data_IF_701210757329
#
_entry.id   IF_701210757329
#
_cell.length_a   1.000
_cell.length_b   1.000
_cell.length_c   1.000
_cell.angle_alpha   90.00
_cell.angle_beta   90.00
_cell.angle_gamma   90.00
#
_symmetry.space_group_name_H-M   'P 1'
#
loop_
_entity.id
_entity.type
_entity.pdbx_description
1 polymer ?
#
# COMPACT_ATOMS: atom_id res chain seq x y z
N UNK A 1 -20.48 -47.93 -13.46
CA UNK A 1 -19.50 -47.08 -14.01
C UNK A 1 -19.70 -45.85 -14.27
N UNK A 2 -20.66 -45.13 -15.14
CA UNK A 2 -20.97 -43.63 -15.11
C UNK A 2 -21.02 -43.04 -14.06
N UNK A 3 -21.52 -43.38 -12.89
CA UNK A 3 -21.82 -42.87 -11.76
C UNK A 3 -20.09 -42.35 -10.40
N UNK A 4 -19.50 -43.41 -11.07
CA UNK A 4 -18.10 -43.63 -10.28
C UNK A 4 -17.10 -42.26 -11.58
N UNK A 5 -17.32 -42.47 -12.65
CA UNK A 5 -16.70 -41.45 -13.18
C UNK A 5 -17.10 -40.03 -13.05
N UNK A 6 -17.98 -40.21 -13.35
CA UNK A 6 -19.44 -38.52 -12.37
C UNK A 6 -18.28 -37.84 -11.30
N UNK A 7 -18.55 -38.85 -10.24
CA UNK A 7 -18.27 -38.75 -8.92
C UNK A 7 -16.46 -38.20 -8.33
N UNK A 8 -15.59 -38.92 -9.68
CA UNK A 8 -14.32 -38.50 -9.90
C UNK A 8 -13.90 -37.49 -10.22
N UNK A 9 -14.85 -36.85 -11.50
CA UNK A 9 -14.65 -35.63 -12.25
C UNK A 9 -14.97 -34.47 -11.08
N UNK A 10 -16.12 -34.80 -10.46
CA UNK A 10 -16.85 -33.91 -9.01
C UNK A 10 -15.73 -33.40 -8.45
N UNK A 11 -15.03 -34.49 -8.05
CA UNK A 11 -14.19 -34.30 -7.12
C UNK A 11 -12.37 -33.58 -7.51
N UNK A 12 -12.05 -33.92 -8.72
CA UNK A 12 -11.23 -32.99 -9.50
C UNK A 12 -11.61 -32.16 -9.66
N UNK A 13 -12.54 -31.33 -10.21
CA UNK A 13 -13.07 -29.89 -10.24
C UNK A 13 -13.43 -29.28 -9.23
N UNK A 14 -13.76 -29.42 -7.97
CA UNK A 14 -13.63 -29.20 -6.86
C UNK A 14 -12.17 -28.85 -5.78
N UNK A 15 -11.53 -29.59 -6.02
CA UNK A 15 -9.88 -29.56 -5.73
C UNK A 15 -9.11 -28.66 -6.65
N UNK A 16 -9.92 -28.37 -8.08
CA UNK A 16 -9.32 -27.00 -8.89
C UNK A 16 -9.81 -26.16 -8.83
N UNK A 17 -10.93 -26.17 -8.25
CA UNK A 17 -11.59 -24.24 -7.60
C UNK A 17 -11.56 -23.96 -6.31
N UNK A 18 -10.31 -25.20 -5.37
CA UNK A 18 -9.86 -24.96 -4.20
C UNK A 18 -8.29 -24.30 -4.76
N UNK A 19 -7.68 -24.55 -5.66
CA UNK A 19 -6.36 -24.07 -5.40
C UNK A 19 -6.43 -22.81 -6.39
N UNK A 20 -7.89 -22.66 -7.18
CA UNK A 20 -8.04 -21.05 -7.33
C UNK A 20 -8.48 -20.00 -6.68
N UNK A 21 -8.56 -20.60 -5.47
CA UNK A 21 -8.60 -19.06 -4.23
C UNK A 21 -7.42 -18.75 -4.07
N UNK A 22 -7.33 -17.60 -5.00
CA UNK A 22 -5.66 -16.67 -5.22
C UNK A 22 -5.10 -16.63 -3.48
N UNK A 23 -4.11 -17.24 -3.79
CA UNK A 23 -3.73 -17.30 -2.45
C UNK A 23 -3.52 -15.97 -1.46
N UNK A 24 -4.17 -16.57 -0.14
CA UNK A 24 -4.44 -15.61 0.81
C UNK A 24 -3.12 -15.05 1.41
N UNK A 25 -2.57 -14.05 0.68
CA UNK A 25 -1.16 -13.70 0.93
C UNK A 25 -1.05 -13.21 2.52
N UNK A 26 -0.33 -14.09 3.30
CA UNK A 26 0.27 -14.35 4.75
C UNK A 26 0.65 -12.98 5.02
N UNK A 27 0.52 -12.12 5.43
CA UNK A 27 1.62 -11.30 5.32
C UNK A 27 3.20 -12.02 6.22
N UNK A 28 2.57 -12.61 7.17
CA UNK A 28 3.95 -13.34 8.00
C UNK A 28 4.55 -14.69 7.62
N UNK A 29 4.56 -15.31 6.54
CA UNK A 29 4.87 -15.89 5.26
C UNK A 29 5.78 -14.88 4.28
N UNK A 30 5.37 -13.70 3.76
CA UNK A 30 5.72 -12.74 2.77
C UNK A 30 7.02 -12.19 3.68
N UNK A 31 7.40 -11.80 5.04
CA UNK A 31 8.47 -11.12 5.55
C UNK A 31 9.63 -12.09 5.31
N UNK A 32 9.57 -13.25 4.68
CA UNK A 32 10.67 -14.43 5.35
C UNK A 32 11.35 -14.36 3.91
N UNK A 33 11.27 -13.48 2.94
CA UNK A 33 11.31 -13.48 1.87
C UNK A 33 12.27 -11.97 1.22
N UNK A 34 12.22 -11.07 2.49
CA UNK A 34 12.89 -10.16 2.33
C UNK A 34 14.54 -10.35 2.58
N UNK A 35 15.32 -9.58 1.94
CA UNK A 35 16.66 -10.08 2.60
C UNK A 35 16.66 -9.18 3.83
N UNK A 36 16.13 -7.60 3.93
CA UNK A 36 15.62 -6.56 4.85
C UNK A 36 13.91 -6.97 4.82
N UNK A 37 13.68 -7.28 6.07
CA UNK A 37 12.14 -6.53 6.65
C UNK A 37 11.33 -5.11 6.20
N UNK A 38 10.42 -4.66 5.85
CA UNK A 38 10.04 -3.35 5.35
C UNK A 38 9.89 -2.55 6.55
N UNK A 39 10.82 -1.61 6.77
CA UNK A 39 10.67 -0.52 7.82
C UNK A 39 10.47 1.15 7.34
N UNK A 40 9.65 1.39 7.26
CA UNK A 40 8.93 2.61 6.40
C UNK A 40 9.89 4.06 7.46
N UNK A 41 9.43 3.70 8.93
CA UNK A 41 10.16 4.24 9.86
C UNK A 41 11.29 4.70 9.52
N UNK A 42 12.24 3.47 9.93
CA UNK A 42 13.95 3.86 9.40
C UNK A 42 13.96 4.53 8.14
N UNK A 43 13.11 4.22 6.73
CA UNK A 43 12.90 5.40 5.83
C UNK A 43 12.80 7.09 6.16
N UNK A 44 12.02 7.15 7.01
CA UNK A 44 11.48 8.75 7.37
C UNK A 44 12.59 8.89 8.08
N UNK A 45 13.58 8.59 8.84
CA UNK A 45 14.58 9.00 9.81
C UNK A 45 15.84 8.97 8.40
N UNK A 46 16.28 8.12 8.07
CA UNK A 46 17.95 8.15 7.38
C UNK A 46 17.42 8.85 5.81
N UNK A 47 16.52 8.62 5.14
CA UNK A 47 16.24 9.16 4.20
C UNK A 47 15.94 10.94 3.93
N UNK A 48 16.75 11.74 3.55
CA UNK A 48 16.92 12.89 3.80
C UNK A 48 16.49 13.73 1.86
N UNK A 49 16.73 12.84 1.56
CA UNK A 49 16.09 13.54 -0.14
C UNK A 49 15.06 13.73 -0.40
N UNK A 50 14.22 14.49 -1.47
CA UNK A 50 12.88 14.07 -2.37
C UNK A 50 12.90 12.82 -2.43
N UNK A 51 11.35 12.09 -2.33
CA UNK A 51 11.46 11.08 -2.76
C UNK A 51 10.30 11.75 -4.48
N UNK A 52 10.63 10.97 -5.52
CA UNK A 52 9.51 11.03 -6.72
C UNK A 52 9.10 9.99 -7.04
N UNK A 53 7.82 9.78 -7.48
CA UNK A 53 6.80 9.14 -8.09
C UNK A 53 6.96 9.16 -9.49
N UNK A 54 8.01 7.90 -9.86
CA UNK A 54 8.39 7.88 -11.48
C UNK A 54 6.96 6.45 -12.12
N UNK A 55 6.30 5.65 -11.45
CA UNK A 55 5.30 4.73 -12.16
C UNK A 55 4.37 4.61 -10.95
N UNK A 56 3.29 4.55 -11.77
CA UNK A 56 1.80 4.17 -11.10
C UNK A 56 1.23 3.06 -11.85
N UNK A 57 1.33 1.81 -10.89
CA UNK A 57 0.52 0.72 -12.13
C UNK A 57 -0.77 0.55 -11.69
N UNK A 58 -1.81 0.94 -11.03
CA UNK A 58 -2.96 1.05 -11.23
C UNK A 58 -3.53 2.39 -12.07
N UNK A 59 -2.56 3.05 -12.34
CA UNK A 59 -2.84 4.52 -13.37
C UNK A 59 -1.84 4.74 -14.25
N UNK A 60 -1.50 4.02 -15.70
CA UNK A 60 -0.53 4.20 -15.85
C UNK A 60 -0.07 5.77 -16.92
N UNK A 61 -1.65 6.18 -16.72
CA UNK A 61 -1.51 7.79 -16.77
C UNK A 61 -1.36 8.40 -16.21
N UNK A 62 -0.91 8.32 -14.47
CA UNK A 62 -0.95 9.13 -13.58
C UNK A 62 -0.13 10.50 -13.61
N UNK A 63 1.20 10.01 -14.19
CA UNK A 63 2.52 11.30 -14.74
C UNK A 63 1.68 12.76 -15.28
N UNK A 64 0.38 12.00 -16.48
CA UNK A 64 -0.06 13.36 -17.09
C UNK A 64 -0.71 13.78 -16.49
N UNK A 65 -1.23 13.89 -15.22
CA UNK A 65 -1.66 14.89 -14.64
C UNK A 65 -1.18 15.30 -12.81
N UNK A 66 -0.13 14.45 -12.79
CA UNK A 66 0.96 14.80 -11.72
C UNK A 66 2.29 14.54 -12.10
N UNK A 67 2.50 15.64 -13.07
CA UNK A 67 3.94 15.53 -13.74
C UNK A 67 5.02 15.75 -13.11
N UNK A 68 5.77 15.19 -12.54
CA UNK A 68 7.37 15.04 -11.56
C UNK A 68 6.35 15.35 -10.11
N UNK A 69 5.78 14.60 -9.98
CA UNK A 69 5.55 13.98 -8.14
C UNK A 69 6.50 14.13 -7.25
N UNK A 70 6.38 14.91 -6.65
CA UNK A 70 7.50 14.49 -5.64
C UNK A 70 7.08 14.66 -4.08
N UNK A 71 7.72 14.66 -3.32
CA UNK A 71 7.75 14.59 -1.29
C UNK A 71 8.85 14.66 -0.78
N UNK A 72 8.93 15.72 -0.23
CA UNK A 72 10.13 15.58 0.61
C UNK A 72 9.62 16.08 2.13
N UNK A 73 10.40 15.45 3.35
CA UNK A 73 9.96 15.52 4.19
C UNK A 73 11.14 17.15 5.14
N UNK A 74 9.71 17.68 5.47
CA UNK A 74 10.19 18.68 6.14
C UNK A 74 10.04 18.61 7.72
N UNK A 75 9.42 18.14 8.52
CA UNK A 75 9.13 17.85 10.03
C UNK A 75 9.16 16.62 10.47
N UNK A 76 10.01 15.67 10.95
CA UNK A 76 9.66 14.53 11.89
C UNK A 76 9.37 14.83 13.42
N UNK A 77 8.12 13.82 13.61
CA UNK A 77 7.26 13.99 15.59
C UNK A 77 7.92 12.13 15.38
N UNK A 78 8.82 12.05 16.47
CA UNK A 78 9.60 10.73 16.36
C UNK A 78 8.61 9.77 17.46
N UNK A 79 8.26 10.41 18.59
CA UNK A 79 7.48 10.07 19.58
C UNK A 79 6.07 9.03 18.83
N UNK A 80 5.56 9.83 17.59
CA UNK A 80 4.06 8.84 17.28
C UNK A 80 4.50 8.74 16.16
N UNK A 81 5.80 8.45 15.35
CA UNK A 81 6.07 7.68 14.05
C UNK A 81 5.63 8.51 12.86
N UNK A 82 5.54 9.82 13.15
CA UNK A 82 4.94 10.27 12.09
C UNK A 82 6.09 11.24 11.29
N UNK A 83 5.45 12.08 10.27
CA UNK A 83 6.01 13.36 9.62
C UNK A 83 5.13 13.98 8.87
N UNK A 84 5.63 15.33 8.44
CA UNK A 84 4.72 16.50 7.63
C UNK A 84 5.84 16.15 6.32
N UNK A 85 5.36 16.04 5.10
CA UNK A 85 5.82 16.31 3.63
C UNK A 85 5.26 17.48 3.07
N UNK A 86 6.50 18.07 2.28
CA UNK A 86 5.76 19.38 1.97
C UNK A 86 5.79 18.25 0.54
N UNK A 87 4.51 18.09 -0.68
CA UNK A 87 4.68 17.90 -1.91
C UNK A 87 4.43 18.97 -3.19
N UNK A 88 4.35 18.61 -4.39
CA UNK A 88 5.35 19.59 -5.67
C UNK A 88 4.77 18.35 -6.93
N UNK A 89 3.71 19.08 -7.79
CA UNK A 89 3.55 18.63 -9.08
C UNK A 89 2.84 19.57 -10.20
N UNK A 90 3.24 19.58 -11.34
CA UNK A 90 2.52 19.70 -12.15
C UNK A 90 1.19 19.49 -12.86
N UNK A 91 0.37 20.44 -12.95
CA UNK A 91 -1.07 19.57 -13.64
C UNK A 91 -0.46 19.03 -15.50
N UNK A 92 -1.69 18.35 -15.99
CA UNK A 92 -1.51 18.74 -17.23
C UNK A 92 -1.63 20.16 -18.35
N UNK A 93 -2.09 20.66 -17.84
CA UNK A 93 -1.80 22.09 -18.25
C UNK A 93 -0.72 22.89 -17.73
N UNK A 94 0.43 22.65 -17.35
CA UNK A 94 1.54 22.97 -16.51
C UNK A 94 1.14 24.17 -15.66
N UNK A 95 0.38 23.98 -14.75
CA UNK A 95 -0.11 24.59 -13.48
C UNK A 95 0.55 23.78 -12.58
N UNK A 96 1.41 24.75 -11.44
CA UNK A 96 1.72 24.37 -10.47
C UNK A 96 0.74 23.55 -9.17
N UNK A 97 1.07 22.91 -8.32
CA UNK A 97 0.51 22.57 -7.25
C UNK A 97 1.46 22.04 -6.17
N UNK A 98 1.30 22.75 -5.05
CA UNK A 98 2.13 22.80 -3.86
C UNK A 98 0.98 22.52 -2.83
N UNK A 99 1.37 21.57 -1.52
CA UNK A 99 1.07 21.75 -0.44
C UNK A 99 1.74 20.84 0.78
N UNK A 100 1.07 20.45 1.86
CA UNK A 100 1.81 19.54 2.57
C UNK A 100 1.09 18.55 3.11
N UNK A 101 1.20 17.29 3.75
CA UNK A 101 0.28 16.38 3.97
C UNK A 101 1.52 16.26 5.15
N UNK A 102 0.48 14.90 6.39
CA UNK A 102 0.94 14.46 7.65
C UNK A 102 1.08 13.24 6.89
N UNK A 103 1.92 12.24 7.73
CA UNK A 103 2.18 10.85 7.28
C UNK A 103 2.48 10.76 8.40
N UNK A 104 2.05 9.15 8.63
CA UNK A 104 2.17 8.21 10.25
C UNK A 104 2.74 7.07 9.64
N UNK A 105 3.93 6.40 9.90
CA UNK A 105 4.51 5.27 9.39
C UNK A 105 3.14 3.93 10.89
N UNK A 106 2.93 3.03 10.27
CA UNK A 106 1.93 2.14 10.44
C UNK A 106 2.29 0.66 10.41
N UNK A 107 1.73 -0.02 11.20
CA UNK A 107 1.97 -1.74 10.51
C UNK A 107 0.61 -1.58 9.85
N UNK A 108 0.46 -2.41 8.44
CA UNK A 108 -0.44 -2.73 7.56
C UNK A 108 -1.15 -4.37 8.37
N UNK A 109 -0.30 -5.03 8.92
CA UNK A 109 -1.00 -6.19 9.55
C UNK A 109 -0.22 -6.56 10.95
N UNK A 110 -0.20 -7.19 12.09
CA UNK A 110 0.06 -7.48 13.26
C UNK A 110 1.35 -8.36 13.21
N UNK A 111 1.70 -8.68 11.51
CA UNK A 111 2.40 -9.70 11.31
C UNK A 111 4.01 -9.05 11.13
N UNK A 112 3.85 -8.06 10.64
CA UNK A 112 4.77 -6.86 10.13
C UNK A 112 5.67 -6.77 11.45
N UNK A 113 7.13 -7.15 11.65
CA UNK A 113 8.11 -6.61 12.23
C UNK A 113 7.82 -5.41 12.67
N UNK A 114 7.95 -4.40 11.64
CA UNK A 114 8.29 -3.00 11.79
C UNK A 114 7.13 -2.29 11.01
N UNK A 115 7.21 -0.84 10.74
CA UNK A 115 5.75 -0.49 10.43
C UNK A 115 6.19 -0.24 8.44
N UNK A 116 5.24 -0.90 8.12
CA UNK A 116 5.38 -0.96 6.58
C UNK A 116 4.52 -0.62 5.81
N UNK A 117 3.84 0.66 6.27
CA UNK A 117 2.82 1.24 5.36
C UNK A 117 3.16 2.80 5.62
N UNK A 118 2.59 3.90 4.91
CA UNK A 118 2.64 4.93 5.30
C UNK A 118 0.68 5.44 4.80
N UNK A 119 0.75 6.02 5.90
CA UNK A 119 -0.69 6.48 6.22
C UNK A 119 -0.54 7.86 6.23
N UNK A 120 -1.46 8.76 4.84
CA UNK A 120 -1.92 9.95 5.06
C UNK A 120 -3.11 10.90 5.78
N UNK A 121 -2.51 11.46 6.75
CA UNK A 121 -3.67 12.24 7.91
C UNK A 121 -3.83 12.79 7.43
N UNK A 122 -5.64 13.46 7.40
CA UNK A 122 -5.89 14.33 6.93
C UNK A 122 -6.16 14.86 5.44
N UNK A 123 -6.56 13.88 4.23
CA UNK A 123 -6.96 14.34 3.19
C UNK A 123 -8.21 15.37 3.22
N UNK A 124 -7.85 16.44 2.45
CA UNK A 124 -8.82 17.51 2.56
C UNK A 124 -9.58 16.60 1.15
N UNK A 125 -11.11 16.48 1.70
CA UNK A 125 -12.28 16.12 0.90
C UNK A 125 -12.54 14.48 1.07
N UNK A 126 -11.37 13.82 2.14
CA UNK A 126 -11.91 12.27 1.98
C UNK A 126 -12.71 12.28 3.09
N UNK A 127 -13.37 11.97 3.43
CA UNK A 127 -14.50 11.75 4.98
C UNK A 127 -13.52 10.44 5.64
N UNK A 128 -13.52 9.91 6.40
CA UNK A 128 -13.49 8.74 6.80
C UNK A 128 -14.95 8.18 6.83
N UNK A 129 -14.95 6.83 5.95
CA UNK A 129 -15.96 6.37 5.79
C UNK A 129 -15.87 4.97 4.51
N UNK A 130 -14.90 4.53 4.66
CA UNK A 130 -15.10 2.97 4.07
C UNK A 130 -14.20 2.59 4.90
N UNK A 131 -14.95 2.10 5.96
CA UNK A 131 -14.79 0.57 6.87
C UNK A 131 -14.70 -0.60 6.06
N UNK A 132 -13.65 -1.09 6.30
CA UNK A 132 -12.99 -2.33 5.51
C UNK A 132 -14.52 -3.43 5.63
N UNK A 133 -14.93 -3.85 4.58
CA UNK A 133 -15.65 -5.37 5.11
C UNK A 133 -14.85 -6.22 5.49
N UNK A 134 -15.26 -6.73 7.22
CA UNK A 134 -14.35 -8.03 7.63
C UNK A 134 -14.59 -8.22 9.00
N UNK A 135 -15.33 -6.94 9.85
CA UNK A 135 -15.25 -6.91 11.21
C UNK A 135 -16.58 -7.97 11.72
N UNK A 136 -16.22 -9.52 12.03
CA UNK A 136 -17.32 -10.25 12.73
C UNK A 136 -17.01 -10.38 13.87
N UNK A 137 -17.62 -9.16 14.43
CA UNK A 137 -18.22 -10.45 16.02
C UNK A 137 -19.20 -11.53 15.91
#
# INVERSE_FOLDING_TARGET
>A
MLFSMLASLLVLLTVLMTQCQGDVCDPSEMEKYFEETPDAWKLVQKFRFPFYLVYHSQNPGFDKKHNCLMAARSKITASSKSAKYAFYYLTSTSKEVVGSVNVKAQKSDPAYENENMFVVENIPGCLLGETAPGSHT
#
